data_IF_517741535143
#
_entry.id   IF_517741535143
#
_cell.length_a   1.000
_cell.length_b   1.000
_cell.length_c   1.000
_cell.angle_alpha   90.00
_cell.angle_beta   90.00
_cell.angle_gamma   90.00
#
_symmetry.space_group_name_H-M   'P 1'
#
loop_
_entity.id
_entity.type
_entity.pdbx_description
1 polymer ?
#
# COMPACT_ATOMS: atom_id res chain seq x y z
N UNK A 1 -1.80 -8.40 10.56
CA UNK A 1 -0.90 -8.77 9.64
C UNK A 1 -0.14 -7.87 9.17
N UNK A 2 0.62 -7.62 8.50
CA UNK A 2 1.59 -6.63 7.68
C UNK A 2 2.77 -7.40 6.84
N UNK A 3 2.47 -7.01 5.63
CA UNK A 3 3.39 -7.89 4.64
C UNK A 3 3.95 -6.99 3.27
N UNK A 4 5.40 -7.01 3.52
CA UNK A 4 5.56 -5.59 2.42
C UNK A 4 6.26 -6.77 1.07
N UNK A 5 5.76 -6.36 0.14
CA UNK A 5 6.22 -6.92 -1.26
C UNK A 5 6.99 -5.69 -2.03
N UNK A 6 8.37 -6.12 -2.10
CA UNK A 6 9.47 -5.23 -2.86
C UNK A 6 9.70 -6.24 -4.34
N UNK A 7 10.33 -5.19 -5.33
CA UNK A 7 10.90 -5.45 -6.20
C UNK A 7 11.07 -4.74 -7.47
N UNK A 8 11.65 -4.86 -8.30
CA UNK A 8 12.34 -4.01 -9.60
C UNK A 8 10.80 -3.68 -10.17
N UNK A 9 10.99 -2.54 -11.42
CA UNK A 9 9.51 -2.77 -12.23
C UNK A 9 9.47 -3.66 -13.26
N UNK A 10 8.24 -4.44 -13.39
CA UNK A 10 7.57 -5.62 -14.07
C UNK A 10 8.12 -6.95 -13.35
N UNK A 11 8.29 -6.50 -12.30
CA UNK A 11 8.61 -7.50 -11.21
C UNK A 11 7.82 -9.19 -11.30
N UNK A 12 6.40 -8.38 -11.40
CA UNK A 12 5.09 -9.65 -11.26
C UNK A 12 4.89 -8.84 -9.82
N UNK A 13 5.15 -7.95 -9.03
CA UNK A 13 5.28 -7.91 -7.43
C UNK A 13 3.96 -7.60 -7.12
N UNK A 14 3.01 -7.13 -8.34
CA UNK A 14 1.66 -6.08 -8.07
C UNK A 14 0.87 -7.85 -8.05
N UNK A 15 1.04 -8.23 -9.38
CA UNK A 15 0.55 -9.78 -9.60
C UNK A 15 0.17 -10.56 -8.25
N UNK A 16 1.57 -10.24 -7.99
CA UNK A 16 2.25 -11.52 -6.26
C UNK A 16 1.13 -10.78 -5.02
N UNK A 17 1.30 -9.42 -4.84
CA UNK A 17 0.60 -8.90 -3.88
C UNK A 17 -0.89 -8.93 -3.70
N UNK A 18 -1.76 -9.09 -5.06
CA UNK A 18 -2.94 -9.03 -5.32
C UNK A 18 -3.24 -10.46 -4.80
N UNK A 19 -2.46 -11.85 -5.16
CA UNK A 19 -2.85 -13.01 -4.94
C UNK A 19 -2.92 -13.47 -3.36
N UNK A 20 -2.08 -12.76 -2.44
CA UNK A 20 -2.10 -12.73 -0.84
C UNK A 20 -3.55 -12.59 -0.67
N UNK A 21 -4.24 -11.77 -0.98
CA UNK A 21 -5.96 -11.43 -1.23
C UNK A 21 -7.14 -12.62 -1.37
N UNK A 22 -6.07 -14.05 -1.57
CA UNK A 22 -6.81 -14.94 -2.56
C UNK A 22 -7.66 -15.90 -0.91
N UNK A 23 -6.49 -15.39 0.24
CA UNK A 23 -6.37 -16.21 1.57
C UNK A 23 -6.97 -15.31 2.34
N UNK A 24 -7.47 -14.14 2.12
CA UNK A 24 -8.51 -12.77 3.21
C UNK A 24 -9.63 -12.93 3.03
N UNK A 25 -10.20 -12.93 4.21
CA UNK A 25 -11.86 -13.04 3.79
C UNK A 25 -12.65 -11.38 4.32
N UNK A 26 -13.20 -10.96 4.04
CA UNK A 26 -14.54 -10.06 4.60
C UNK A 26 -13.65 -9.11 3.32
N UNK A 27 -13.86 -7.78 3.55
CA UNK A 27 -13.60 -7.01 3.11
C UNK A 27 -12.53 -6.33 2.15
N UNK A 28 -11.97 -6.02 0.94
CA UNK A 28 -10.35 -6.18 0.73
C UNK A 28 -10.84 -4.61 -0.44
N UNK A 29 -9.79 -3.96 0.35
CA UNK A 29 -9.54 -2.42 -0.16
C UNK A 29 -8.56 -2.35 -1.16
N UNK A 30 -8.61 -1.79 -2.00
CA UNK A 30 -7.47 -1.34 -2.88
C UNK A 30 -7.26 0.01 -2.59
N UNK A 31 -5.87 1.01 -2.27
CA UNK A 31 -5.78 2.18 -1.95
C UNK A 31 -4.84 2.02 -3.11
N UNK A 32 -5.20 3.16 -4.02
CA UNK A 32 -4.20 3.12 -5.46
C UNK A 32 -3.74 4.83 -5.25
N UNK A 33 -2.49 5.40 -5.32
CA UNK A 33 -1.82 6.05 -4.79
C UNK A 33 -1.29 6.80 -6.46
N UNK A 34 -1.71 6.25 -7.11
CA UNK A 34 -0.89 7.21 -8.58
C UNK A 34 -2.16 8.01 -8.71
N UNK A 35 -0.88 9.20 -8.83
CA UNK A 35 -1.71 10.44 -9.54
C UNK A 35 -1.59 10.36 -10.99
N UNK A 36 -2.58 11.15 -11.43
CA UNK A 36 -2.96 10.76 -13.12
C UNK A 36 -2.61 12.18 -13.90
N UNK A 37 -1.54 12.16 -14.43
CA UNK A 37 -1.18 13.43 -15.22
C UNK A 37 -1.54 13.81 -16.54
N UNK A 38 -1.44 12.66 -17.50
CA UNK A 38 -1.64 12.51 -18.77
C UNK A 38 -2.25 11.39 -19.05
N UNK A 39 -2.61 11.08 -20.83
CA UNK A 39 -2.99 10.40 -21.40
C UNK A 39 -2.52 8.34 -20.91
N UNK A 40 -1.37 8.54 -21.18
CA UNK A 40 -0.55 7.29 -20.57
C UNK A 40 -0.64 7.06 -19.21
N UNK A 41 -1.15 7.59 -18.54
CA UNK A 41 -1.27 7.49 -16.33
C UNK A 41 -2.51 7.13 -16.93
N UNK A 42 -3.81 7.35 -17.64
CA UNK A 42 -5.22 6.87 -17.42
C UNK A 42 -5.36 5.91 -18.07
N UNK A 43 -4.72 5.58 -18.99
CA UNK A 43 -3.91 4.11 -20.01
C UNK A 43 -3.72 3.19 -18.76
N UNK A 44 -2.67 2.85 -17.93
CA UNK A 44 -1.98 2.15 -17.32
C UNK A 44 -2.97 2.10 -16.05
N UNK A 45 -4.00 3.15 -15.54
CA UNK A 45 -5.23 3.05 -14.19
C UNK A 45 -5.98 2.18 -15.05
N UNK A 46 -6.79 2.40 -15.95
CA UNK A 46 -7.44 1.76 -16.72
C UNK A 46 -7.36 0.14 -16.77
N UNK A 47 -6.03 0.07 -17.23
CA UNK A 47 -5.38 -1.45 -17.40
C UNK A 47 -5.31 -2.04 -15.75
N UNK A 48 -5.04 -1.35 -14.92
CA UNK A 48 -5.00 -1.48 -13.62
C UNK A 48 -6.46 -2.23 -13.00
N UNK A 49 -6.85 -1.08 -13.27
CA UNK A 49 -8.87 -1.67 -12.91
C UNK A 49 -9.33 -2.91 -13.52
N UNK A 50 -9.10 -2.56 -15.12
CA UNK A 50 -9.09 -4.20 -15.89
C UNK A 50 -8.81 -5.49 -14.97
N UNK A 51 -7.76 -5.24 -14.69
CA UNK A 51 -6.83 -6.68 -14.17
C UNK A 51 -7.03 -6.79 -12.92
N UNK A 52 -7.98 -6.02 -11.91
CA UNK A 52 -8.71 -6.29 -10.52
C UNK A 52 -9.94 -6.62 -10.92
N UNK A 53 -10.54 -6.39 -12.18
CA UNK A 53 -12.17 -6.28 -12.04
C UNK A 53 -12.39 -8.33 -11.73
N UNK A 54 -13.41 -8.63 -11.17
CA UNK A 54 -13.69 -9.75 -10.72
C UNK A 54 -13.12 -10.30 -8.84
N UNK A 55 -11.97 -9.37 -8.58
CA UNK A 55 -11.37 -9.76 -7.71
C UNK A 55 -12.18 -8.76 -6.03
N UNK A 56 -13.04 -8.33 -6.20
CA UNK A 56 -13.87 -8.11 -4.86
C UNK A 56 -12.98 -7.23 -4.47
N UNK A 57 -12.07 -6.41 -5.08
CA UNK A 57 -11.47 -5.32 -4.41
C UNK A 57 -12.47 -3.93 -4.55
N UNK A 58 -13.00 -3.18 -3.35
CA UNK A 58 -13.25 -1.73 -3.32
C UNK A 58 -11.95 -0.82 -3.76
N UNK A 59 -11.61 -0.25 -4.89
CA UNK A 59 -11.00 0.84 -4.88
C UNK A 59 -11.16 2.26 -4.60
N UNK A 60 -10.12 2.81 -3.70
CA UNK A 60 -10.54 3.92 -2.86
C UNK A 60 -8.56 4.75 -3.60
N UNK A 61 -8.77 5.56 -4.14
CA UNK A 61 -7.77 6.61 -5.03
C UNK A 61 -7.66 7.72 -3.83
N UNK A 62 -5.88 7.32 -3.36
CA UNK A 62 -5.63 8.64 -2.45
C UNK A 62 -4.48 8.93 -2.85
N UNK A 63 -3.49 9.62 -3.37
CA UNK A 63 -2.31 10.05 -4.01
C UNK A 63 -1.64 10.38 -2.71
N UNK A 64 -2.23 10.96 -1.76
CA UNK A 64 -1.56 11.28 -0.63
C UNK A 64 -2.54 11.57 0.63
N UNK A 65 -1.83 11.94 1.57
CA UNK A 65 -2.81 11.68 3.46
C UNK A 65 -3.14 10.41 3.65
N UNK A 66 -2.60 9.20 3.07
CA UNK A 66 -3.56 7.78 3.39
C UNK A 66 -3.50 7.58 4.55
N UNK A 67 -3.32 8.34 5.38
CA UNK A 67 -3.39 7.86 7.12
C UNK A 67 -4.84 8.74 7.40
N UNK A 68 -5.54 9.64 6.54
CA UNK A 68 -6.77 9.85 6.92
C UNK A 68 -7.91 8.47 6.25
N UNK A 69 -7.43 7.90 5.72
CA UNK A 69 -8.56 7.21 5.22
C UNK A 69 -9.67 6.04 5.96
N UNK A 70 -9.32 6.09 7.04
CA UNK A 70 -10.17 5.32 8.30
C UNK A 70 -9.97 6.11 9.47
N UNK A 71 -9.92 7.77 9.15
CA UNK A 71 -10.81 8.21 10.41
C UNK A 71 -12.02 8.47 10.75
N UNK A 72 -12.54 8.22 11.66
CA UNK A 72 -13.30 8.01 12.34
C UNK A 72 -15.19 8.79 11.80
N UNK A 73 -14.49 9.79 10.90
CA UNK A 73 -16.01 10.38 10.48
C UNK A 73 -16.28 9.40 8.69
N UNK A 74 -15.51 8.56 8.31
CA UNK A 74 -15.87 7.96 6.56
C UNK A 74 -16.01 6.73 7.18
N UNK A 75 -15.80 5.58 8.14
CA UNK A 75 -16.71 4.59 8.37
C UNK A 75 -17.60 4.54 9.17
N UNK A 76 -18.63 4.92 9.06
CA UNK A 76 -20.02 4.88 9.30
C UNK A 76 -19.85 3.08 9.55
N UNK A 77 -19.96 2.65 10.70
CA UNK A 77 -20.35 1.15 10.99
C UNK A 77 -21.72 0.90 10.58
N UNK A 78 -22.04 0.06 9.39
CA UNK A 78 -22.92 -0.90 9.21
C UNK A 78 -23.28 -1.28 10.14
N UNK A 79 -24.29 -0.59 11.30
CA UNK A 79 -24.50 -1.71 12.61
C UNK A 79 -25.98 -1.83 11.83
N UNK A 80 -25.91 -3.13 11.64
CA UNK A 80 -26.97 -4.07 11.31
C UNK A 80 -27.08 -5.67 10.64
N UNK A 81 -26.00 -6.21 11.95
CA UNK A 81 -25.69 -7.60 12.09
C UNK A 81 -25.98 -7.90 13.82
N UNK A 82 -27.61 -8.10 14.30
CA UNK A 82 -27.47 -8.97 15.50
C UNK A 82 -26.47 -10.00 15.47
N UNK A 83 -26.03 -10.19 16.84
CA UNK A 83 -24.87 -10.87 17.56
C UNK A 83 -25.49 -12.41 17.17
N UNK A 84 -24.74 -13.14 16.26
CA UNK A 84 -25.51 -14.69 16.34
C UNK A 84 -25.21 -15.13 17.56
N UNK A 85 -26.02 -16.03 18.03
CA UNK A 85 -25.83 -16.69 19.40
C UNK A 85 -24.65 -17.54 19.63
N UNK A 86 -24.06 -17.98 18.57
CA UNK A 86 -23.19 -19.21 18.54
C UNK A 86 -21.92 -18.58 18.34
N UNK A 87 -21.62 -17.22 18.85
CA UNK A 87 -19.99 -16.63 18.64
C UNK A 87 -19.29 -16.43 19.54
N UNK A 88 -18.41 -17.73 20.33
CA UNK A 88 -17.61 -17.80 21.18
C UNK A 88 -16.89 -16.47 21.76
N UNK A 89 -16.92 -15.90 22.53
CA UNK A 89 -16.29 -14.76 22.66
C UNK A 89 -14.75 -14.59 22.77
N UNK A 90 -14.84 -13.99 21.62
CA UNK A 90 -13.41 -13.42 21.21
C UNK A 90 -12.82 -14.05 20.00
N UNK A 91 -13.84 -15.24 19.24
CA UNK A 91 -14.01 -15.17 17.92
C UNK A 91 -14.02 -14.08 17.07
N UNK A 92 -13.19 -13.36 15.97
CA UNK A 92 -13.22 -12.65 15.47
C UNK A 92 -14.16 -13.26 14.13
N UNK A 93 -15.06 -12.91 13.10
CA UNK A 93 -15.73 -12.89 12.63
C UNK A 93 -15.38 -12.98 11.06
N UNK A 94 -15.23 -14.20 10.28
CA UNK A 94 -14.03 -13.94 9.13
C UNK A 94 -14.98 -12.73 8.33
N UNK A 95 -16.01 -12.87 8.21
CA UNK A 95 -16.76 -11.59 6.91
C UNK A 95 -16.53 -10.07 7.69
N UNK A 96 -16.12 -10.12 8.86
CA UNK A 96 -16.02 -8.90 9.17
C UNK A 96 -14.32 -8.08 9.06
N UNK A 97 -13.44 -9.01 8.68
CA UNK A 97 -12.08 -8.77 8.38
C UNK A 97 -11.81 -7.46 7.25
N UNK A 98 -11.10 -6.45 7.70
CA UNK A 98 -10.98 -5.67 7.21
C UNK A 98 -9.41 -5.63 6.35
N UNK A 99 -8.86 -6.33 4.95
CA UNK A 99 -7.80 -6.25 4.03
C UNK A 99 -7.55 -4.96 3.43
N UNK A 100 -6.01 -4.68 3.07
CA UNK A 100 -6.17 -3.45 2.43
C UNK A 100 -4.79 -3.81 1.65
N UNK A 101 -4.84 -3.38 -0.02
CA UNK A 101 -3.50 -3.40 -0.74
C UNK A 101 -2.96 -2.03 -1.01
N UNK A 102 -2.23 -1.57 -0.08
CA UNK A 102 -1.13 -0.20 -1.02
C UNK A 102 -0.89 -0.16 -1.78
N UNK A 103 -0.63 0.45 -3.06
CA UNK A 103 0.27 0.35 -3.96
C UNK A 103 0.06 1.69 -5.07
N UNK A 104 1.42 2.39 -5.00
CA UNK A 104 2.73 2.00 -4.25
C UNK A 104 3.74 2.76 -3.54
N UNK A 105 3.89 2.70 -2.39
CA UNK A 105 5.07 3.21 -1.85
C UNK A 105 5.44 4.39 -2.60
N UNK A 106 6.33 4.46 -3.79
CA UNK A 106 7.28 4.61 -4.45
C UNK A 106 6.41 6.31 -5.21
N UNK A 107 4.87 5.97 -5.54
CA UNK A 107 4.14 7.00 -5.69
C UNK A 107 3.37 7.70 -4.71
N UNK A 108 3.35 7.38 -3.83
CA UNK A 108 2.78 7.63 -2.51
C UNK A 108 3.72 8.61 -2.41
N UNK A 109 5.60 8.31 -1.96
CA UNK A 109 6.46 9.01 -1.68
C UNK A 109 7.19 10.55 -2.64
N UNK A 110 6.50 10.14 -3.83
CA UNK A 110 6.61 11.09 -4.84
C UNK A 110 5.57 12.62 -4.53
N UNK A 111 4.40 11.63 -4.67
CA UNK A 111 3.38 12.70 -4.50
C UNK A 111 3.51 13.58 -3.07
N UNK A 112 3.66 12.96 -1.92
CA UNK A 112 3.82 13.76 -0.93
C UNK A 112 5.08 14.56 -0.86
N UNK A 113 6.07 14.31 -1.31
CA UNK A 113 7.15 14.87 -1.75
C UNK A 113 6.97 16.27 -2.86
N UNK A 114 6.82 15.84 -4.04
CA UNK A 114 6.98 16.97 -5.30
C UNK A 114 5.17 17.66 -5.09
N UNK A 115 4.71 18.48 -4.04
CA UNK A 115 3.80 19.24 -4.42
C UNK A 115 3.53 20.32 -5.19
N UNK A 116 2.38 20.69 -5.48
CA UNK A 116 2.80 21.85 -6.36
C UNK A 116 2.68 23.15 -5.32
N UNK A 117 2.69 22.86 -4.30
CA UNK A 117 3.29 24.27 -3.89
C UNK A 117 5.03 24.13 -3.02
N UNK A 118 5.88 23.27 -3.40
CA UNK A 118 6.50 23.31 -2.89
C UNK A 118 7.45 21.51 -3.08
N UNK A 119 8.63 21.51 -2.90
CA UNK A 119 9.71 20.09 -2.46
C UNK A 119 9.48 20.09 -1.15
N UNK A 120 9.42 18.97 -0.64
CA UNK A 120 8.95 18.57 1.02
C UNK A 120 10.43 18.19 1.04
N UNK A 121 11.03 18.36 2.47
CA UNK A 121 12.07 17.39 2.66
C UNK A 121 11.80 15.78 2.88
N UNK A 122 12.95 15.53 2.41
CA UNK A 122 13.16 13.63 2.28
C UNK A 122 12.63 12.97 3.87
N UNK A 123 12.97 13.87 4.97
CA UNK A 123 12.93 13.29 6.29
C UNK A 123 11.57 13.29 6.81
N UNK A 124 10.97 14.65 6.40
CA UNK A 124 9.79 15.08 6.37
C UNK A 124 8.60 13.83 5.97
N UNK A 125 9.07 13.93 4.83
CA UNK A 125 8.67 13.20 4.23
C UNK A 125 7.93 11.67 4.75
N UNK A 126 9.26 10.72 4.83
CA UNK A 126 9.89 9.64 5.53
C UNK A 126 8.51 9.63 6.64
N UNK A 127 9.04 10.29 7.35
CA UNK A 127 8.15 10.30 8.79
C UNK A 127 6.62 10.47 8.69
N UNK A 128 6.18 10.82 7.83
CA UNK A 128 4.80 11.52 7.86
C UNK A 128 4.35 9.96 7.05
N UNK A 129 4.97 9.61 5.62
CA UNK A 129 4.49 8.26 5.04
C UNK A 129 4.59 7.00 5.93
N UNK A 130 5.45 7.00 6.93
CA UNK A 130 5.25 5.81 8.39
C UNK A 130 4.75 6.45 9.46
N UNK A 131 4.17 7.41 9.22
CA UNK A 131 3.19 7.34 10.41
C UNK A 131 1.79 7.18 9.75
N UNK A 132 1.48 7.13 8.65
CA UNK A 132 0.40 7.28 7.66
C UNK A 132 0.31 6.11 7.68
N UNK A 133 1.20 4.65 7.38
CA UNK A 133 0.96 3.75 7.34
C UNK A 133 0.69 3.17 8.57
N UNK A 134 1.55 3.30 9.66
CA UNK A 134 1.25 2.87 10.97
C UNK A 134 -0.33 2.99 11.49
N UNK A 135 -0.73 4.26 11.16
CA UNK A 135 -2.19 4.64 11.17
C UNK A 135 -3.35 3.59 10.44
N UNK A 136 -3.04 3.74 9.16
CA UNK A 136 -4.17 2.59 8.42
C UNK A 136 -3.70 1.23 9.15
N UNK A 137 -2.67 0.76 9.26
CA UNK A 137 -1.98 -0.56 9.58
C UNK A 137 -2.83 -1.59 11.18
N UNK A 138 -3.09 0.07 11.88
CA UNK A 138 -3.79 -0.16 13.27
C UNK A 138 -5.57 -0.51 12.99
N UNK A 139 -5.83 0.15 12.07
CA UNK A 139 -7.71 0.15 11.68
C UNK A 139 -7.79 -1.33 10.51
N UNK A 140 -6.63 -2.11 10.32
CA UNK A 140 -6.69 -3.38 9.18
C UNK A 140 -6.26 -4.56 9.84
N UNK A 141 -6.96 -6.01 9.82
CA UNK A 141 -6.72 -6.97 10.39
C UNK A 141 -5.39 -7.40 9.32
N UNK A 142 -5.33 -7.51 7.94
CA UNK A 142 -4.14 -7.50 7.15
C UNK A 142 -3.99 -6.41 5.94
N UNK A 143 -2.49 -5.85 5.94
CA UNK A 143 -1.82 -4.56 5.08
C UNK A 143 -1.26 -4.97 4.77
N UNK A 144 -1.31 -5.26 3.27
CA UNK A 144 0.09 -5.88 2.23
C UNK A 144 0.31 -4.39 1.33
N UNK A 145 1.63 -4.18 1.43
CA UNK A 145 2.20 -3.25 1.32
C UNK A 145 3.42 -3.19 0.06
N UNK A 146 2.61 -2.16 -1.31
CA UNK A 146 3.70 -2.87 -2.73
C UNK A 146 4.73 -1.64 -2.30
N UNK A 147 6.03 -1.86 -2.64
CA UNK A 147 7.07 -0.88 -2.85
C UNK A 147 8.27 -1.22 -4.17
N UNK A 148 9.00 -0.10 -4.44
CA UNK A 148 9.49 -0.56 -5.51
C UNK A 148 11.38 -0.77 -5.03
N UNK A 149 12.02 -1.21 -5.48
CA UNK A 149 13.11 -1.30 -5.37
C UNK A 149 13.86 -0.67 -6.74
N UNK A 150 14.52 1.08 -6.44
CA UNK A 150 15.29 1.56 -6.89
C UNK A 150 16.36 2.25 -6.72
N UNK A 151 17.23 1.56 -6.27
CA UNK A 151 18.16 1.54 -5.94
C UNK A 151 19.89 1.04 -6.89
N UNK A 152 19.57 0.09 -7.52
CA UNK A 152 20.38 -0.78 -8.44
C UNK A 152 20.96 -0.52 -9.60
N UNK A 153 20.43 0.59 -10.35
CA UNK A 153 20.45 1.20 -11.54
C UNK A 153 22.62 1.78 -11.59
N UNK A 154 23.13 2.36 -10.36
CA UNK A 154 24.30 2.41 -10.36
C UNK A 154 24.50 4.56 -11.12
N UNK A 155 23.43 4.89 -11.01
CA UNK A 155 23.28 6.31 -11.40
C UNK A 155 23.19 7.50 -10.38
N UNK A 156 24.04 8.17 -10.91
CA UNK A 156 23.91 9.27 -9.92
C UNK A 156 23.48 10.34 -10.59
N UNK A 157 22.08 10.56 -9.85
CA UNK A 157 21.09 11.18 -10.05
C UNK A 157 21.29 12.65 -9.24
N UNK A 158 20.58 14.05 -9.93
CA UNK A 158 20.50 14.83 -9.87
C UNK A 158 20.00 15.16 -7.52
N UNK A 159 20.46 16.22 -6.69
CA UNK A 159 19.93 16.34 -5.29
C UNK A 159 18.42 15.95 -5.39
N UNK A 160 17.60 16.55 -5.86
CA UNK A 160 16.17 15.73 -5.85
C UNK A 160 15.51 14.76 -5.92
N UNK A 161 15.96 14.23 -7.11
CA UNK A 161 16.44 12.64 -7.47
C UNK A 161 16.87 11.50 -6.18
N UNK A 162 18.01 12.17 -6.07
CA UNK A 162 18.91 11.47 -4.58
C UNK A 162 17.88 11.87 -3.29
N UNK A 163 17.13 12.96 -3.27
CA UNK A 163 16.41 12.96 -1.85
C UNK A 163 14.96 12.28 -1.57
N UNK A 164 14.74 12.26 -2.83
CA UNK A 164 13.83 10.98 -2.86
C UNK A 164 14.18 9.26 -2.73
N UNK A 165 15.18 9.08 -3.05
CA UNK A 165 15.61 7.55 -3.20
C UNK A 165 15.95 7.81 -1.35
N UNK A 166 16.32 8.29 -1.23
CA UNK A 166 17.30 8.47 0.25
C UNK A 166 15.48 8.73 1.13
N UNK A 167 14.75 9.09 1.02
CA UNK A 167 13.14 9.03 1.72
C UNK A 167 12.69 7.94 0.99
N UNK A 168 12.61 7.16 0.36
CA UNK A 168 12.23 5.48 -0.25
C UNK A 168 13.35 4.57 0.67
N UNK A 169 14.60 5.01 0.87
CA UNK A 169 14.96 3.64 1.47
C UNK A 169 14.83 4.02 3.04
N UNK A 170 14.80 5.08 3.72
CA UNK A 170 14.02 5.00 5.17
C UNK A 170 12.42 4.35 5.31
N UNK A 171 11.70 4.54 4.52
CA UNK A 171 10.47 4.57 4.23
C UNK A 171 10.71 2.95 4.21
N UNK A 172 11.43 2.18 2.99
CA UNK A 172 11.14 1.03 2.77
C UNK A 172 12.09 -0.30 4.53
N UNK A 173 13.39 0.59 4.76
CA UNK A 173 13.51 0.11 6.35
C UNK A 173 12.73 0.15 7.21
N UNK A 174 11.74 1.05 7.18
CA UNK A 174 11.02 1.12 8.45
C UNK A 174 10.18 0.47 8.36
N UNK A 175 9.71 0.06 7.35
CA UNK A 175 8.32 -0.61 7.20
C UNK A 175 9.06 -2.48 6.96
N UNK A 176 10.01 -2.59 6.57
CA UNK A 176 10.43 -3.77 6.59
C UNK A 176 10.71 -4.29 7.89
N UNK A 177 11.08 -3.63 8.99
CA UNK A 177 11.34 -3.36 10.30
C UNK A 177 9.93 -4.28 11.13
N UNK A 178 8.96 -2.93 10.93
CA UNK A 178 7.60 -3.81 11.36
C UNK A 178 6.59 -4.56 10.59
N UNK A 179 7.20 -4.77 9.49
CA UNK A 179 6.28 -5.94 8.88
C UNK A 179 6.46 -7.41 9.40
N UNK A 180 5.48 -7.66 9.38
CA UNK A 180 5.36 -9.50 9.84
C UNK A 180 6.10 -10.38 8.80
N UNK A 181 6.06 -10.04 7.07
CA UNK A 181 6.96 -10.48 6.45
C UNK A 181 7.54 -9.68 5.50
N UNK A 182 8.63 -9.53 4.69
CA UNK A 182 9.04 -8.94 3.62
C UNK A 182 9.39 -10.43 2.65
N UNK A 183 8.52 -9.69 1.38
CA UNK A 183 9.00 -10.77 -0.04
C UNK A 183 9.68 -9.63 -1.03
N UNK A 184 10.82 -10.27 -1.25
CA UNK A 184 10.98 -9.41 -2.62
C UNK A 184 10.60 -10.45 -3.79
N UNK A 185 9.98 -10.17 -5.20
CA UNK A 185 9.71 -10.50 -5.91
C UNK A 185 10.07 -10.33 -7.18
N UNK A 186 10.98 -11.27 -8.14
CA UNK A 186 12.10 -11.32 -8.81
C UNK A 186 11.99 -12.38 -9.60
N UNK A 187 11.59 -11.51 -11.11
CA UNK A 187 11.11 -12.34 -12.66
C UNK A 187 9.97 -13.79 -12.09
N UNK A 188 8.86 -12.98 -11.44
CA UNK A 188 7.57 -13.41 -11.02
C UNK A 188 7.82 -14.37 -9.47
N UNK A 189 9.31 -14.68 -9.33
CA UNK A 189 8.76 -15.73 -8.01
C UNK A 189 9.65 -15.10 -6.91
N UNK A 190 8.27 -14.81 -6.06
CA UNK A 190 8.72 -14.51 -4.55
C UNK A 190 9.22 -15.24 -3.91
N UNK A 191 10.57 -14.27 -2.98
CA UNK A 191 11.41 -14.96 -2.34
C UNK A 191 11.10 -14.04 -1.20
N UNK A 192 10.84 -15.07 -0.13
CA UNK A 192 10.82 -14.59 1.50
C UNK A 192 11.95 -13.89 2.42
N UNK A 193 12.31 -12.42 2.56
CA UNK A 193 13.61 -11.82 3.51
C UNK A 193 13.04 -12.49 4.72
N UNK A 194 11.91 -12.27 4.72
CA UNK A 194 11.59 -11.99 6.67
C UNK A 194 10.00 -12.80 6.76
#
# INVERSE_FOLDING_TARGET
MMVVVTGGSGSGKSAYAESLFQEFSGEKIYIATMQVYDEEGKAKVARHRKLREGKGFLTVESPENVGELFAEAAFSESKDTLPDENTFPGAKNPQNEKSALLECVSNLTANEMFREDGIVACKQVADKIIEDIQKINSRLDNLVIVTNNVFEDGITYDSTTMDYLKAMGQINAALAKQADQVIEVVCGIPVRIK
#
